data_IF_915921545735
#
_entry.id   IF_915921545735
#
_cell.length_a   1.000
_cell.length_b   1.000
_cell.length_c   1.000
_cell.angle_alpha   90.00
_cell.angle_beta   90.00
_cell.angle_gamma   90.00
#
_symmetry.space_group_name_H-M   'P 1'
#
loop_
_entity.id
_entity.type
_entity.pdbx_description
1 polymer ?
#
# COMPACT_ATOMS: atom_id res chain seq x y z
N UNK A 1 -11.48 -21.19 51.71
CA UNK A 1 -12.41 -20.97 50.61
C UNK A 1 -11.88 -20.19 49.71
N UNK A 2 -11.77 -20.71 48.47
CA UNK A 2 -11.41 -19.91 47.02
C UNK A 2 -12.52 -19.61 46.82
N UNK A 3 -13.42 -18.15 46.47
CA UNK A 3 -14.87 -18.49 45.95
C UNK A 3 -14.45 -18.58 44.40
N UNK A 4 -15.72 -19.58 43.88
CA UNK A 4 -15.14 -19.19 42.21
C UNK A 4 -15.27 -18.21 41.89
N UNK A 5 -14.63 -17.13 41.09
CA UNK A 5 -14.45 -16.33 40.01
C UNK A 5 -15.65 -16.59 39.28
N UNK A 6 -16.91 -16.30 38.84
CA UNK A 6 -17.91 -16.16 38.30
C UNK A 6 -17.43 -16.09 36.88
N UNK A 7 -17.02 -17.08 36.22
CA UNK A 7 -17.04 -17.56 34.86
C UNK A 7 -17.80 -16.24 33.87
N UNK A 8 -17.84 -14.93 33.80
CA UNK A 8 -18.62 -14.34 32.48
C UNK A 8 -18.68 -15.09 31.63
N UNK A 9 -19.62 -15.88 31.09
CA UNK A 9 -19.82 -16.56 30.08
C UNK A 9 -19.91 -15.15 28.74
N UNK A 10 -18.53 -14.76 28.33
CA UNK A 10 -18.82 -13.42 27.87
C UNK A 10 -18.78 -13.93 26.28
N UNK A 11 -19.82 -13.62 25.14
CA UNK A 11 -19.71 -14.00 23.69
C UNK A 11 -18.92 -12.95 23.03
N UNK A 12 -17.39 -13.44 22.40
CA UNK A 12 -16.94 -12.62 21.62
C UNK A 12 -17.32 -12.25 20.09
N UNK A 13 -18.77 -11.62 19.81
CA UNK A 13 -19.10 -11.59 18.12
C UNK A 13 -18.33 -10.76 17.66
N UNK A 14 -17.70 -11.34 16.32
CA UNK A 14 -17.30 -10.44 15.28
C UNK A 14 -18.67 -10.21 14.55
N UNK A 15 -18.89 -8.70 15.06
CA UNK A 15 -19.93 -7.62 14.30
C UNK A 15 -19.53 -8.19 12.41
N UNK A 16 -20.23 -8.69 11.33
CA UNK A 16 -20.67 -8.56 10.03
C UNK A 16 -19.59 -7.18 9.39
N UNK A 17 -18.89 -7.63 8.35
CA UNK A 17 -18.45 -6.56 7.58
C UNK A 17 -19.41 -5.12 7.27
N UNK A 18 -19.02 -3.90 7.76
CA UNK A 18 -19.77 -2.79 7.00
C UNK A 18 -19.65 -2.38 6.13
N UNK A 19 -20.40 -2.71 4.44
CA UNK A 19 -20.57 -2.90 3.39
C UNK A 19 -21.52 -1.40 3.42
N UNK A 20 -20.67 -0.15 2.47
CA UNK A 20 -21.35 0.91 2.42
C UNK A 20 -22.15 0.56 1.09
N UNK A 21 -23.81 1.17 0.87
CA UNK A 21 -24.13 1.25 -0.52
C UNK A 21 -23.54 2.42 -1.18
N UNK A 22 -23.59 1.88 -2.59
CA UNK A 22 -22.82 3.19 -3.70
C UNK A 22 -23.77 4.36 -3.70
N UNK A 23 -22.93 5.24 -3.50
CA UNK A 23 -23.38 6.61 -2.75
C UNK A 23 -22.84 7.67 -4.12
N UNK A 24 -22.28 7.38 -5.13
CA UNK A 24 -22.02 7.74 -6.75
C UNK A 24 -21.51 9.35 -6.11
N UNK A 25 -22.07 10.77 -6.92
CA UNK A 25 -21.45 11.86 -6.63
C UNK A 25 -21.56 12.31 -4.81
N UNK A 26 -22.24 11.68 -3.99
CA UNK A 26 -22.65 11.93 -2.89
C UNK A 26 -21.72 11.76 -1.80
N UNK A 27 -21.07 10.66 -2.64
CA UNK A 27 -19.37 10.68 -1.53
C UNK A 27 -18.35 11.87 -1.43
N UNK A 28 -18.35 12.38 -2.67
CA UNK A 28 -17.58 13.51 -2.88
C UNK A 28 -17.96 14.46 -1.73
N UNK A 29 -19.19 14.79 -2.29
CA UNK A 29 -20.22 15.92 -1.02
C UNK A 29 -19.60 15.44 0.25
N UNK A 30 -20.16 14.67 0.81
CA UNK A 30 -19.83 13.82 1.99
C UNK A 30 -18.37 14.18 2.39
N UNK A 31 -17.70 13.85 1.46
CA UNK A 31 -15.98 14.31 1.80
C UNK A 31 -15.84 15.81 2.14
N UNK A 32 -16.23 16.73 0.85
CA UNK A 32 -16.54 18.14 1.02
C UNK A 32 -16.74 18.71 2.61
N UNK A 33 -17.94 17.81 2.90
CA UNK A 33 -18.68 18.16 4.22
C UNK A 33 -17.94 17.73 5.93
N UNK A 34 -17.18 16.02 5.28
CA UNK A 34 -16.09 16.43 6.50
C UNK A 34 -15.06 17.04 6.50
N UNK A 35 -14.29 17.65 5.43
CA UNK A 35 -13.21 18.50 5.34
C UNK A 35 -13.72 19.79 6.08
N UNK A 36 -15.28 20.44 5.47
CA UNK A 36 -15.91 21.93 6.08
C UNK A 36 -15.88 21.44 7.66
N UNK A 37 -16.07 20.45 8.12
CA UNK A 37 -16.63 20.29 9.48
C UNK A 37 -14.80 20.23 10.09
N UNK A 38 -13.95 19.65 9.64
CA UNK A 38 -12.66 20.06 10.04
C UNK A 38 -11.81 21.05 10.23
N UNK A 39 -12.13 21.93 9.43
CA UNK A 39 -11.97 23.03 9.16
C UNK A 39 -12.53 23.81 10.61
N UNK A 40 -13.65 23.86 10.40
CA UNK A 40 -14.70 24.76 11.56
C UNK A 40 -14.29 24.47 12.61
N UNK A 41 -14.11 23.20 13.31
CA UNK A 41 -13.10 22.53 14.27
C UNK A 41 -11.97 22.96 14.30
N UNK A 42 -11.38 22.95 13.97
CA UNK A 42 -9.54 23.46 14.14
C UNK A 42 -10.35 25.19 14.22
N UNK A 43 -10.82 25.72 13.58
CA UNK A 43 -11.03 27.43 14.38
C UNK A 43 -11.76 27.60 15.65
N UNK A 44 -12.29 26.79 16.18
CA UNK A 44 -12.95 26.60 17.53
C UNK A 44 -12.30 26.21 18.29
N UNK A 45 -11.72 25.26 18.21
CA UNK A 45 -10.76 24.27 19.09
C UNK A 45 -9.53 24.35 18.79
N UNK A 46 -8.45 24.86 18.23
CA UNK A 46 -7.41 24.36 17.70
C UNK A 46 -6.50 23.57 18.63
N UNK A 47 -6.39 23.83 19.76
CA UNK A 47 -5.19 22.64 21.17
C UNK A 47 -6.04 21.46 20.63
N UNK A 48 -7.10 21.19 20.91
CA UNK A 48 -7.81 19.66 21.12
C UNK A 48 -7.82 19.06 19.49
N UNK A 49 -8.24 19.97 18.20
CA UNK A 49 -8.07 19.29 17.00
C UNK A 49 -6.66 19.20 16.51
N UNK A 50 -5.54 19.69 16.96
CA UNK A 50 -4.39 19.17 16.59
C UNK A 50 -3.84 18.03 17.53
N UNK A 51 -4.01 17.95 18.57
CA UNK A 51 -4.21 16.98 19.69
C UNK A 51 -4.62 15.77 18.82
N UNK A 52 -5.98 15.75 18.31
CA UNK A 52 -6.15 14.96 17.30
C UNK A 52 -5.84 14.40 16.76
N UNK A 53 -5.24 15.64 15.67
CA UNK A 53 -4.32 15.13 14.27
C UNK A 53 -3.64 14.39 14.50
N UNK A 54 -2.69 15.16 15.78
CA UNK A 54 -1.13 14.48 16.30
C UNK A 54 -1.26 12.74 16.23
N UNK A 55 -2.57 12.82 16.93
CA UNK A 55 -2.82 11.52 17.85
C UNK A 55 -3.46 10.44 16.82
N UNK A 56 -3.55 10.94 15.17
CA UNK A 56 -4.18 10.17 14.31
C UNK A 56 -3.46 9.38 13.58
N UNK A 57 -3.75 8.20 13.71
CA UNK A 57 -2.90 7.14 12.79
C UNK A 57 -2.33 7.28 11.56
N UNK A 58 -3.34 7.95 10.65
CA UNK A 58 -3.03 8.49 9.72
C UNK A 58 -2.25 9.43 9.25
N UNK A 59 -1.48 10.21 10.39
CA UNK A 59 -0.84 11.16 10.17
C UNK A 59 1.19 10.29 10.08
N UNK A 60 0.80 9.17 11.41
CA UNK A 60 1.96 8.54 11.56
C UNK A 60 2.08 7.76 10.73
N UNK A 61 1.16 7.21 9.73
CA UNK A 61 1.14 6.02 8.51
C UNK A 61 1.97 6.88 7.84
N UNK A 62 1.90 8.15 7.47
CA UNK A 62 2.32 9.04 6.60
C UNK A 62 3.62 9.62 6.28
N UNK A 63 3.82 9.73 7.64
CA UNK A 63 5.12 10.28 8.12
C UNK A 63 6.21 9.34 8.06
N UNK A 64 5.76 7.95 8.62
CA UNK A 64 6.39 6.54 8.41
C UNK A 64 7.36 6.61 6.86
N UNK A 65 5.86 6.41 5.96
CA UNK A 65 5.82 6.16 4.78
C UNK A 65 7.27 7.23 4.17
N UNK A 66 7.09 8.55 4.94
CA UNK A 66 7.81 9.55 4.14
C UNK A 66 9.86 9.32 5.08
N UNK A 67 9.39 9.06 5.89
CA UNK A 67 11.21 8.38 6.47
C UNK A 67 11.75 7.50 5.99
N UNK A 68 10.69 6.13 5.54
CA UNK A 68 11.73 4.91 5.30
C UNK A 68 11.27 5.03 3.48
N UNK A 69 10.44 6.45 3.00
CA UNK A 69 11.10 6.60 1.46
C UNK A 69 12.36 7.70 1.50
N UNK A 70 12.28 8.41 2.40
CA UNK A 70 13.93 8.99 2.44
C UNK A 70 15.42 8.20 2.75
N UNK A 71 14.95 7.30 3.49
CA UNK A 71 15.72 5.99 4.00
C UNK A 71 16.16 5.21 2.73
N UNK A 72 15.08 4.88 2.10
CA UNK A 72 15.44 4.47 0.90
C UNK A 72 16.24 5.17 -0.26
N UNK A 73 15.90 6.35 -0.81
CA UNK A 73 16.39 7.37 -1.13
C UNK A 73 18.23 7.32 -1.00
N UNK A 74 18.38 8.01 0.30
CA UNK A 74 19.90 7.74 0.44
C UNK A 74 20.54 6.56 0.15
N UNK A 75 20.25 5.21 0.27
CA UNK A 75 20.63 3.85 -0.35
C UNK A 75 20.78 4.03 -1.64
N UNK A 76 19.63 4.40 -2.11
CA UNK A 76 19.68 4.46 -3.54
C UNK A 76 21.21 5.59 -4.40
N UNK A 77 21.19 6.72 -3.66
CA UNK A 77 22.65 7.35 -3.31
C UNK A 77 24.30 6.77 -3.22
N UNK A 78 23.96 6.25 -2.04
CA UNK A 78 24.82 5.40 -1.46
C UNK A 78 25.47 4.22 -2.46
N UNK A 79 24.27 3.43 -3.10
CA UNK A 79 24.47 2.32 -4.45
C UNK A 79 25.60 3.19 -5.57
N UNK A 80 24.87 4.59 -6.44
CA UNK A 80 25.18 4.78 -7.22
C UNK A 80 26.76 5.08 -6.80
N UNK A 81 27.40 5.58 -5.72
CA UNK A 81 28.57 5.85 -5.09
C UNK A 81 29.18 4.94 -5.09
N UNK A 82 29.03 3.54 -4.83
CA UNK A 82 29.39 2.52 -4.85
C UNK A 82 29.91 1.86 -5.97
N UNK A 83 28.97 1.99 -6.68
CA UNK A 83 28.91 1.41 -8.48
C UNK A 83 29.96 2.27 -9.12
N UNK A 84 29.70 3.81 -9.24
CA UNK A 84 31.02 4.53 -9.75
C UNK A 84 32.17 4.17 -9.23
N UNK A 85 32.86 4.01 -7.83
CA UNK A 85 34.11 3.62 -7.43
C UNK A 85 34.43 2.03 -8.01
N UNK A 86 33.22 1.29 -8.46
CA UNK A 86 33.31 -0.13 -8.82
C UNK A 86 34.12 -0.10 -10.60
N UNK A 87 33.23 0.37 -11.23
CA UNK A 87 33.24 1.08 -12.52
C UNK A 87 34.49 1.32 -12.95
N UNK A 88 35.19 2.33 -11.61
CA UNK A 88 36.59 2.81 -12.16
C UNK A 88 37.68 1.89 -11.81
N UNK A 89 37.12 0.70 -10.98
CA UNK A 89 38.02 -0.18 -10.45
C UNK A 89 38.33 -1.54 -11.66
N UNK A 90 37.12 -1.16 -12.32
CA UNK A 90 36.88 -2.43 -13.41
C UNK A 90 36.69 -1.49 -14.99
N UNK A 91 37.93 -0.88 -15.73
CA UNK A 91 37.84 -0.22 -16.75
C UNK A 91 37.57 -1.08 -18.33
N UNK A 92 37.95 -2.57 -17.65
CA UNK A 92 37.97 -3.34 -18.99
C UNK A 92 36.30 -3.58 -19.16
N UNK A 93 35.59 -3.52 -18.39
CA UNK A 93 33.90 -3.68 -18.19
C UNK A 93 33.45 -2.51 -19.50
N UNK A 94 33.20 -2.35 -20.55
CA UNK A 94 32.20 -1.78 -21.24
C UNK A 94 31.09 -0.99 -20.00
N UNK A 95 30.60 -0.11 -20.23
CA UNK A 95 29.76 0.99 -19.94
C UNK A 95 28.06 0.06 -19.85
N UNK A 96 28.18 -0.30 -20.82
CA UNK A 96 26.86 -1.45 -21.39
C UNK A 96 26.68 -2.50 -20.69
N UNK A 97 26.71 -2.66 -19.40
CA UNK A 97 26.80 -3.98 -18.57
C UNK A 97 25.30 -4.08 -18.55
N UNK A 98 24.53 -5.19 -19.51
CA UNK A 98 23.24 -5.91 -19.31
C UNK A 98 23.19 -6.75 -19.09
N UNK A 99 22.30 -7.27 -17.94
CA UNK A 99 22.11 -8.65 -17.92
C UNK A 99 21.47 -9.51 -18.51
N UNK A 100 21.24 -10.87 -18.63
CA UNK A 100 20.68 -10.97 -20.11
C UNK A 100 19.48 -11.31 -19.06
N UNK A 101 18.46 -11.14 -19.70
CA UNK A 101 17.05 -11.20 -18.89
C UNK A 101 16.00 -12.01 -19.97
N UNK A 102 15.11 -12.81 -19.53
CA UNK A 102 14.37 -14.07 -20.35
C UNK A 102 13.14 -13.29 -21.42
N UNK A 103 13.10 -12.28 -20.57
CA UNK A 103 11.76 -11.33 -21.19
C UNK A 103 12.59 -10.02 -21.94
N UNK A 104 13.91 -9.68 -22.18
CA UNK A 104 14.57 -8.92 -23.05
C UNK A 104 14.62 -9.98 -24.20
N UNK A 105 14.46 -10.93 -24.22
CA UNK A 105 14.53 -12.14 -25.45
C UNK A 105 13.13 -12.03 -25.97
N UNK A 106 12.44 -11.56 -25.60
CA UNK A 106 10.64 -12.37 -26.16
C UNK A 106 10.09 -10.83 -26.51
N UNK A 107 10.27 -9.60 -25.62
CA UNK A 107 9.90 -8.54 -25.78
C UNK A 107 10.27 -7.32 -26.43
N UNK A 108 9.95 -6.96 -27.31
CA UNK A 108 10.17 -6.09 -28.01
C UNK A 108 10.94 -4.65 -27.26
N UNK A 109 12.19 -3.90 -27.49
CA UNK A 109 12.23 -2.45 -27.13
C UNK A 109 11.78 -1.61 -27.31
N UNK A 110 10.97 -1.11 -26.44
CA UNK A 110 10.41 0.12 -26.82
C UNK A 110 10.96 1.28 -26.19
N UNK A 111 11.26 2.47 -26.98
CA UNK A 111 11.84 3.53 -26.34
C UNK A 111 11.27 4.84 -26.08
N UNK A 112 10.00 4.64 -25.04
CA UNK A 112 9.27 5.71 -24.80
C UNK A 112 9.20 5.43 -23.37
N UNK A 113 10.31 5.85 -22.63
CA UNK A 113 11.12 6.08 -21.56
C UNK A 113 10.21 6.64 -20.16
N UNK A 114 9.89 7.66 -20.67
CA UNK A 114 8.42 8.23 -19.93
C UNK A 114 7.75 7.47 -19.73
N UNK A 115 6.73 7.16 -19.92
CA UNK A 115 5.01 6.18 -20.72
C UNK A 115 4.97 5.84 -19.35
N UNK A 116 6.23 4.58 -18.83
CA UNK A 116 5.68 3.49 -17.86
C UNK A 116 6.31 4.16 -16.84
N UNK A 117 6.42 5.27 -16.51
CA UNK A 117 6.72 6.19 -15.23
C UNK A 117 5.44 7.37 -14.70
N UNK A 118 4.65 7.88 -15.94
CA UNK A 118 3.83 8.72 -16.29
C UNK A 118 2.36 7.75 -15.83
N UNK A 119 2.42 6.47 -16.81
CA UNK A 119 1.29 5.82 -16.17
C UNK A 119 1.13 5.49 -14.87
N UNK A 120 2.04 4.59 -14.21
CA UNK A 120 2.22 4.42 -13.11
C UNK A 120 1.63 5.40 -11.88
N UNK A 121 2.69 6.85 -12.27
CA UNK A 121 1.96 7.88 -11.32
C UNK A 121 0.62 8.31 -11.26
N UNK A 122 -0.14 8.30 -12.84
CA UNK A 122 -1.69 8.26 -12.98
C UNK A 122 -2.42 7.13 -12.51
N UNK A 123 -2.24 5.77 -12.36
CA UNK A 123 -2.98 5.03 -11.84
C UNK A 123 -2.68 5.27 -10.28
N UNK A 124 -1.59 5.25 -9.86
CA UNK A 124 -1.30 5.64 -8.45
C UNK A 124 -1.70 6.68 -7.51
N UNK A 125 -1.89 7.78 -8.27
CA UNK A 125 -2.82 9.20 -8.29
C UNK A 125 -4.31 8.94 -8.22
N UNK A 126 -4.80 8.26 -9.38
CA UNK A 126 -6.36 8.13 -9.46
C UNK A 126 -6.84 6.61 -8.08
N UNK A 127 -5.94 5.90 -7.62
CA UNK A 127 -5.93 5.26 -6.79
C UNK A 127 -6.34 5.88 -4.96
N UNK A 128 -5.46 6.65 -5.23
CA UNK A 128 -5.33 7.43 -4.05
C UNK A 128 -6.57 8.52 -3.95
N UNK A 129 -6.66 9.59 -5.17
CA UNK A 129 -8.40 10.09 -5.30
C UNK A 129 -9.22 9.22 -4.85
N UNK A 130 -9.10 8.10 -5.40
CA UNK A 130 -10.88 7.57 -5.52
C UNK A 130 -10.90 7.13 -3.96
N UNK A 131 -9.94 6.84 -3.38
CA UNK A 131 -9.99 6.28 -2.41
C UNK A 131 -10.54 7.18 -1.38
N UNK A 132 -9.83 8.56 -1.30
CA UNK A 132 -10.11 9.61 -0.55
C UNK A 132 -11.30 10.34 -0.51
N UNK A 133 -12.31 9.90 -1.75
CA UNK A 133 -13.22 10.35 -1.72
C UNK A 133 -14.71 9.58 -1.16
N UNK A 134 -14.04 8.02 -0.52
CA UNK A 134 -14.79 6.64 -0.33
C UNK A 134 -15.05 6.82 1.29
N UNK A 135 -16.32 6.40 2.06
CA UNK A 135 -16.33 6.49 3.61
C UNK A 135 -15.41 5.64 4.30
N UNK A 136 -14.50 5.38 3.24
CA UNK A 136 -13.23 4.32 4.01
C UNK A 136 -11.82 5.01 4.21
N UNK A 137 -11.69 6.20 3.81
CA UNK A 137 -10.96 7.26 3.35
C UNK A 137 -9.73 7.18 4.03
N UNK A 138 -9.94 7.71 5.08
CA UNK A 138 -8.48 7.53 6.10
C UNK A 138 -7.76 5.94 6.53
N UNK A 139 -9.00 5.06 6.57
CA UNK A 139 -8.50 3.65 6.89
C UNK A 139 -7.57 3.08 5.42
N UNK A 140 -8.14 3.07 4.65
CA UNK A 140 -7.81 2.76 3.45
C UNK A 140 -6.10 3.72 3.23
N UNK A 141 -6.02 4.88 3.44
CA UNK A 141 -5.23 5.62 3.18
C UNK A 141 -3.81 5.69 3.99
N UNK A 142 -4.39 5.21 5.03
CA UNK A 142 -3.55 4.89 6.52
C UNK A 142 -2.67 3.69 6.08
N UNK A 143 -3.44 2.35 5.57
CA UNK A 143 -2.87 1.27 5.13
C UNK A 143 -2.30 1.62 3.79
N UNK A 144 -2.49 2.20 2.98
CA UNK A 144 -1.53 2.19 2.17
C UNK A 144 -0.15 3.02 2.41
N UNK A 145 -0.41 4.30 3.10
CA UNK A 145 1.16 4.69 3.45
C UNK A 145 1.64 3.70 4.28
N UNK A 146 1.64 3.03 5.51
CA UNK A 146 1.84 2.16 6.18
C UNK A 146 2.78 1.03 4.84
N UNK A 147 1.95 0.64 4.15
CA UNK A 147 2.35 -0.54 3.50
C UNK A 147 3.52 -0.05 2.79
N UNK A 148 3.37 0.79 2.20
CA UNK A 148 3.77 1.75 1.11
C UNK A 148 5.36 1.95 1.90
N UNK A 149 5.22 2.79 3.18
CA UNK A 149 6.51 2.73 3.82
C UNK A 149 7.51 1.72 4.12
N UNK A 150 7.04 0.40 4.57
CA UNK A 150 7.45 -0.99 4.45
C UNK A 150 8.23 -1.45 3.38
N UNK A 151 7.31 -1.09 2.12
CA UNK A 151 8.45 -1.33 1.20
C UNK A 151 9.27 -0.31 0.78
N UNK A 152 8.95 0.61 0.97
CA UNK A 152 10.38 1.44 0.72
C UNK A 152 12.03 1.29 1.35
N UNK A 153 11.30 0.63 2.62
CA UNK A 153 12.53 0.09 3.63
C UNK A 153 12.74 -0.85 3.55
N UNK A 154 12.46 -2.25 2.98
CA UNK A 154 13.24 -2.97 3.06
C UNK A 154 13.68 -3.04 1.32
N UNK A 155 13.15 -2.15 0.79
CA UNK A 155 13.62 -1.95 -0.60
C UNK A 155 15.06 -1.35 -0.60
N UNK A 156 15.31 -0.27 0.38
CA UNK A 156 16.44 0.29 0.31
C UNK A 156 17.62 -0.34 1.30
N UNK A 157 17.15 -1.22 1.72
CA UNK A 157 18.37 -2.36 2.23
C UNK A 157 18.25 -3.21 1.10
N UNK A 158 17.74 -3.64 0.35
CA UNK A 158 17.82 -4.93 -1.23
C UNK A 158 18.70 -3.61 -1.69
N UNK A 159 18.53 -2.46 -2.43
CA UNK A 159 19.02 -1.84 -3.27
C UNK A 159 20.51 -1.58 -2.39
N UNK A 160 21.28 -1.25 -1.04
CA UNK A 160 22.19 -1.27 -0.94
C UNK A 160 23.20 -2.09 -0.76
N UNK A 161 22.63 -2.98 -0.74
CA UNK A 161 22.89 -4.88 -0.46
C UNK A 161 23.40 -5.33 -2.00
N UNK A 162 22.77 -4.97 -3.07
CA UNK A 162 22.96 -5.57 -4.37
C UNK A 162 23.69 -4.43 -5.16
N UNK A 163 24.09 -4.40 -6.68
CA UNK A 163 24.76 -3.42 -7.33
C UNK A 163 23.82 -4.56 -8.30
N UNK A 164 22.83 -3.65 -9.10
CA UNK A 164 22.64 -3.71 -10.49
C UNK A 164 22.62 -3.08 -11.57
N UNK A 165 22.97 -3.19 -12.89
CA UNK A 165 23.46 -2.03 -13.64
C UNK A 165 22.06 -1.66 -14.35
N UNK A 166 21.39 -0.40 -14.77
CA UNK A 166 20.08 0.22 -15.54
C UNK A 166 20.39 -0.92 -16.91
N UNK A 167 18.95 -1.84 -16.97
CA UNK A 167 19.00 -2.15 -18.73
C UNK A 167 18.52 -0.71 -19.48
N UNK A 168 18.61 -0.09 -19.13
CA UNK A 168 18.06 1.09 -20.21
C UNK A 168 19.19 1.98 -20.36
N UNK A 169 20.21 1.71 -20.13
CA UNK A 169 21.55 3.29 -20.17
C UNK A 169 21.50 4.47 -19.95
N UNK A 170 20.44 4.80 -19.16
CA UNK A 170 20.27 5.83 -18.80
C UNK A 170 21.23 6.82 -18.08
N UNK A 171 21.79 7.96 -18.00
CA UNK A 171 23.50 8.78 -17.39
C UNK A 171 22.33 8.63 -16.11
N UNK A 172 22.78 8.75 -15.10
CA UNK A 172 22.53 9.39 -13.41
C UNK A 172 22.57 10.65 -13.57
N UNK A 173 21.74 11.53 -12.76
CA UNK A 173 21.57 12.89 -12.17
C UNK A 173 22.26 13.39 -11.20
N UNK A 174 22.42 12.48 -10.18
CA UNK A 174 22.57 12.59 -9.08
C UNK A 174 24.01 13.17 -8.52
N UNK A 175 24.15 14.25 -7.76
CA UNK A 175 25.17 14.72 -7.22
C UNK A 175 26.25 14.34 -6.04
N UNK A 176 26.94 13.23 -6.33
CA UNK A 176 27.69 12.23 -5.04
C UNK A 176 28.23 13.17 -3.83
N UNK A 177 28.15 14.85 -4.04
CA UNK A 177 29.01 15.34 -3.08
C UNK A 177 27.75 15.54 -1.67
N UNK A 178 26.67 15.25 -1.72
CA UNK A 178 25.88 15.86 -0.68
C UNK A 178 24.45 14.73 -0.66
N UNK A 179 25.44 13.16 0.02
CA UNK A 179 24.35 12.19 0.06
C UNK A 179 22.75 12.59 0.21
N UNK A 180 22.98 13.36 2.14
CA UNK A 180 21.90 13.74 2.23
C UNK A 180 20.54 14.61 1.00
N UNK A 181 20.87 15.55 0.95
CA UNK A 181 20.19 16.05 -0.01
C UNK A 181 19.65 15.29 -1.43
N UNK A 182 20.72 14.97 -1.73
CA UNK A 182 20.88 13.70 -2.89
C UNK A 182 19.45 12.69 -2.54
N UNK A 183 19.61 11.96 -1.55
CA UNK A 183 18.34 11.17 -0.95
C UNK A 183 16.67 11.63 -1.29
N UNK A 184 17.44 13.02 -0.77
CA UNK A 184 15.76 13.89 -0.66
C UNK A 184 15.21 14.36 -2.26
N UNK A 185 16.17 14.38 -2.68
CA UNK A 185 15.36 14.77 -4.28
C UNK A 185 15.30 13.78 -5.41
N UNK A 186 16.06 12.69 -4.75
CA UNK A 186 15.33 11.58 -4.87
C UNK A 186 14.20 11.07 -4.72
N UNK A 187 13.81 10.85 -3.39
CA UNK A 187 12.40 11.08 -3.08
C UNK A 187 11.95 11.91 -3.76
N UNK A 188 12.05 12.74 -4.02
CA UNK A 188 11.14 13.68 -4.44
C UNK A 188 10.60 13.38 -6.30
N UNK A 189 11.61 12.46 -6.92
CA UNK A 189 11.81 12.03 -8.22
C UNK A 189 12.04 13.17 -8.89
N UNK A 190 13.33 14.04 -8.16
CA UNK A 190 14.03 15.08 -9.28
C UNK A 190 15.42 14.42 -9.83
N UNK A 191 16.01 13.77 -8.90
CA UNK A 191 17.40 12.87 -9.17
C UNK A 191 17.10 11.40 -9.15
N UNK A 192 18.15 11.00 -10.41
CA UNK A 192 18.01 9.48 -10.54
C UNK A 192 18.89 8.71 -9.94
N UNK A 193 18.99 7.64 -10.15
CA UNK A 193 19.93 6.79 -10.17
C UNK A 193 19.85 5.73 -11.10
N UNK A 194 21.45 5.53 -11.71
CA UNK A 194 21.38 4.41 -12.84
C UNK A 194 21.86 3.34 -11.98
N UNK A 195 21.63 2.62 -11.27
CA UNK A 195 22.31 1.63 -10.62
C UNK A 195 21.15 1.07 -9.36
N UNK A 196 19.66 1.42 -9.92
CA UNK A 196 18.71 0.82 -8.82
C UNK A 196 17.35 0.21 -9.40
N UNK A 197 17.35 -0.72 -10.02
CA UNK A 197 16.77 -2.31 -10.49
C UNK A 197 16.27 -2.98 -9.41
N UNK A 198 17.24 -3.44 -8.50
CA UNK A 198 16.64 -4.54 -7.60
C UNK A 198 15.42 -4.08 -6.60
N UNK A 199 14.22 -4.75 -6.73
CA UNK A 199 12.77 -4.66 -6.90
C UNK A 199 12.41 -3.09 -6.61
N UNK A 200 11.64 -3.29 -7.70
CA UNK A 200 10.74 -2.19 -8.58
C UNK A 200 9.90 -1.58 -7.81
N UNK A 201 10.30 -0.36 -6.86
CA UNK A 201 9.30 0.28 -5.90
C UNK A 201 8.08 0.93 -7.28
N UNK A 202 8.17 1.43 -8.03
CA UNK A 202 6.59 1.55 -9.11
C UNK A 202 5.86 0.12 -9.06
N UNK A 203 6.03 -0.99 -9.16
CA UNK A 203 5.69 -1.76 -9.02
C UNK A 203 5.12 -2.29 -7.99
N UNK A 204 5.84 -2.36 -7.09
CA UNK A 204 5.37 -3.00 -5.62
C UNK A 204 3.93 -1.90 -5.40
N UNK A 205 3.93 -0.81 -5.31
CA UNK A 205 3.32 0.40 -5.43
C UNK A 205 1.69 0.08 -6.25
N UNK A 206 2.37 -0.47 -7.79
CA UNK A 206 0.94 -0.38 -8.28
C UNK A 206 0.32 -1.44 -7.88
N UNK A 207 1.37 -2.57 -7.15
CA UNK A 207 0.53 -3.86 -6.50
C UNK A 207 -0.57 -3.46 -5.79
N UNK A 208 0.59 -2.83 -5.00
CA UNK A 208 -0.65 -2.70 -3.35
C UNK A 208 -1.71 -1.48 -3.94
N UNK A 209 -1.52 -0.74 -4.91
CA UNK A 209 -3.15 -0.41 -5.08
C UNK A 209 -4.25 -1.50 -6.20
N UNK A 210 -3.68 -1.86 -6.72
CA UNK A 210 -4.42 -2.81 -7.61
C UNK A 210 -5.07 -4.26 -6.38
N UNK A 211 -4.31 -4.43 -5.28
CA UNK A 211 -4.96 -5.27 -4.14
C UNK A 211 -5.71 -4.61 -3.38
N UNK A 212 -5.84 -2.65 -3.15
CA UNK A 212 -6.46 -2.15 -2.55
C UNK A 212 -8.42 -2.02 -3.42
N UNK A 213 -7.45 -2.03 -4.39
CA UNK A 213 -9.10 -1.92 -5.39
C UNK A 213 -9.56 -3.68 -5.22
N UNK A 214 -8.62 -4.46 -5.45
CA UNK A 214 -9.69 -5.55 -5.19
C UNK A 214 -10.07 -5.75 -4.22
N UNK A 215 -9.81 -6.03 -2.60
CA UNK A 215 -9.97 -5.57 -1.49
C UNK A 215 -11.13 -4.53 -0.90
N UNK A 216 -11.56 -3.48 -1.65
CA UNK A 216 -11.97 -2.81 -1.34
C UNK A 216 -13.13 -2.42 -2.10
N UNK A 217 -13.08 -2.35 -3.35
CA UNK A 217 -13.87 -1.75 -4.17
C UNK A 217 -15.36 -2.55 -3.84
N UNK A 218 -15.63 -3.62 -3.45
CA UNK A 218 -16.84 -4.06 -2.70
C UNK A 218 -17.64 -3.53 -2.06
N UNK A 219 -16.37 -3.33 -0.89
CA UNK A 219 -16.80 -2.75 0.64
C UNK A 219 -17.58 -1.02 0.11
N UNK A 220 -16.74 -0.48 -0.62
CA UNK A 220 -17.24 0.79 -0.94
C UNK A 220 -17.28 1.31 -2.74
N UNK A 221 -18.33 0.92 -3.02
CA UNK A 221 -18.57 0.87 -4.50
C UNK A 221 -18.99 2.61 -4.41
N UNK A 222 -18.22 3.30 -5.81
CA UNK A 222 -18.76 4.53 -6.03
C UNK A 222 -19.86 4.45 -6.82
N UNK A 223 -19.79 3.63 -7.86
CA UNK A 223 -20.97 3.15 -8.83
C UNK A 223 -20.98 1.74 -8.54
N UNK A 224 -22.69 1.23 -8.85
CA UNK A 224 -23.27 -0.27 -8.60
C UNK A 224 -23.17 -0.41 -9.98
N UNK A 225 -22.06 -0.88 -10.60
CA UNK A 225 -21.78 -1.32 -12.11
C UNK A 225 -21.34 -2.84 -12.01
N UNK A 226 -21.80 -3.77 -11.95
CA UNK A 226 -21.53 -5.31 -12.33
C UNK A 226 -22.46 -5.52 -13.60
N UNK A 227 -21.11 -6.04 -14.69
CA UNK A 227 -21.67 -6.46 -16.36
C UNK A 227 -21.69 -8.08 -16.01
N UNK A 228 -20.74 -8.26 -14.71
CA UNK A 228 -20.71 -10.14 -14.88
C UNK A 228 -21.48 -11.14 -13.72
N UNK A 229 -22.16 -10.56 -13.45
CA UNK A 229 -23.76 -11.18 -12.53
C UNK A 229 -23.24 -11.37 -11.17
N UNK A 230 -24.85 -12.08 -10.64
CA UNK A 230 -24.77 -11.46 -8.61
C UNK A 230 -23.87 -13.07 -8.53
N UNK A 231 -22.92 -12.76 -7.84
CA UNK A 231 -22.20 -13.67 -7.41
C UNK A 231 -21.70 -13.03 -5.67
N UNK A 232 -22.10 -13.94 -4.55
CA UNK A 232 -21.66 -13.72 -3.47
C UNK A 232 -20.29 -12.55 -3.55
N UNK A 233 -20.53 -11.18 -2.73
CA UNK A 233 -19.56 -10.41 -2.61
C UNK A 233 -18.16 -10.87 -1.86
N UNK A 234 -18.58 -11.61 -0.78
CA UNK A 234 -17.65 -11.94 -0.01
C UNK A 234 -17.82 -14.10 0.51
N UNK A 235 -16.58 -14.77 0.77
CA UNK A 235 -17.03 -15.97 1.68
C UNK A 235 -17.65 -15.24 2.95
N UNK A 236 -18.03 -16.38 3.78
CA UNK A 236 -18.75 -16.26 5.08
C UNK A 236 -16.66 -15.78 5.90
N UNK A 237 -15.86 -15.67 5.56
CA UNK A 237 -14.95 -15.30 6.54
C UNK A 237 -14.12 -13.85 5.81
N UNK A 238 -14.89 -13.12 5.25
CA UNK A 238 -14.82 -11.70 4.34
C UNK A 238 -14.61 -11.36 3.29
N UNK A 239 -13.08 -13.47 2.61
CA UNK A 239 -12.76 -12.87 1.65
C UNK A 239 -13.59 -12.10 0.55
N UNK A 240 -12.96 -11.27 -0.58
CA UNK A 240 -13.33 -11.18 -1.98
C UNK A 240 -13.67 -12.34 -2.83
N UNK A 241 -14.91 -12.72 -2.93
CA UNK A 241 -14.82 -14.12 -4.40
C UNK A 241 -15.05 -13.32 -5.44
N UNK A 242 -16.03 -12.19 -5.39
CA UNK A 242 -16.46 -11.39 -6.86
C UNK A 242 -15.48 -10.92 -7.66
N UNK A 243 -14.95 -11.54 -8.86
CA UNK A 243 -14.09 -11.10 -9.52
C UNK A 243 -15.47 -9.92 -10.78
N UNK A 244 -15.51 -8.37 -10.14
CA UNK A 244 -16.02 -7.21 -11.25
C UNK A 244 -15.09 -7.29 -12.05
N UNK A 245 -15.57 -6.34 -13.16
CA UNK A 245 -15.34 -5.57 -13.96
C UNK A 245 -13.97 -4.69 -13.84
N UNK A 246 -14.33 -3.81 -13.02
CA UNK A 246 -13.32 -3.05 -12.01
C UNK A 246 -12.09 -3.63 -11.86
N UNK A 247 -12.09 -4.79 -10.84
CA UNK A 247 -11.26 -5.58 -10.28
C UNK A 247 -10.42 -5.96 -11.94
N UNK A 248 -11.08 -6.77 -13.13
CA UNK A 248 -10.24 -7.37 -13.86
C UNK A 248 -9.76 -5.89 -14.85
N UNK A 249 -10.16 -4.84 -14.99
CA UNK A 249 -9.45 -3.76 -15.26
C UNK A 249 -8.43 -3.10 -14.75
N UNK A 250 -8.26 -2.88 -13.43
CA UNK A 250 -7.29 -2.56 -12.66
C UNK A 250 -5.81 -3.30 -12.66
N UNK A 251 -6.59 -4.63 -12.64
CA UNK A 251 -5.45 -5.68 -12.94
C UNK A 251 -4.79 -5.77 -14.62
N UNK A 252 -5.53 -5.54 -14.92
CA UNK A 252 -4.90 -5.27 -16.91
C UNK A 252 -4.18 -4.10 -16.84
N UNK A 253 -4.07 -3.01 -16.25
CA UNK A 253 -3.85 -2.18 -16.28
C UNK A 253 -2.50 -2.10 -15.78
N UNK A 254 -2.29 -2.75 -14.37
CA UNK A 254 -1.29 -3.43 -13.66
C UNK A 254 -0.07 -4.18 -14.40
N UNK A 255 -0.95 -5.47 -14.90
CA UNK A 255 -0.32 -6.11 -15.73
C UNK A 255 0.63 -5.51 -16.99
N UNK A 256 -0.47 -4.99 -17.78
CA UNK A 256 0.05 -3.86 -18.55
C UNK A 256 1.29 -2.98 -18.19
N UNK A 257 1.36 -2.34 -17.65
CA UNK A 257 2.09 -1.20 -17.21
C UNK A 257 3.50 -2.28 -16.37
N UNK A 258 3.33 -3.69 -15.73
CA UNK A 258 4.86 -4.24 -15.81
C UNK A 258 5.56 -4.78 -17.30
N UNK A 259 4.69 -4.92 -18.06
CA UNK A 259 5.04 -4.90 -19.63
C UNK A 259 6.00 -3.65 -20.09
N UNK A 260 5.46 -2.54 -20.08
CA UNK A 260 5.67 -1.32 -20.18
C UNK A 260 7.23 -1.42 -19.74
N UNK A 261 7.28 -1.90 -18.74
CA UNK A 261 8.45 -1.58 -17.98
C UNK A 261 9.40 -2.38 -18.19
N UNK A 262 9.13 -3.86 -18.66
CA UNK A 262 10.02 -4.31 -18.57
C UNK A 262 10.42 -4.51 -20.34
N UNK A 263 9.77 -4.15 -21.60
CA UNK A 263 9.70 -3.77 -23.13
C UNK A 263 10.45 -2.30 -22.84
N UNK A 264 10.68 -1.30 -22.34
CA UNK A 264 11.17 -0.13 -22.29
C UNK A 264 13.08 -0.26 -21.34
N UNK A 265 12.95 -1.52 -21.35
CA UNK A 265 14.14 -2.22 -20.33
C UNK A 265 14.45 -1.33 -19.43
N UNK A 266 13.47 -0.74 -18.21
CA UNK A 266 13.20 -0.03 -17.17
C UNK A 266 13.69 -0.66 -15.81
N UNK A 267 13.52 -2.07 -16.00
CA UNK A 267 13.42 -3.05 -14.74
C UNK A 267 13.55 -4.18 -15.44
N UNK A 268 14.20 -5.37 -14.42
CA UNK A 268 14.67 -6.63 -14.83
C UNK A 268 13.35 -7.46 -14.94
N UNK A 269 12.95 -8.56 -15.52
CA UNK A 269 11.65 -9.19 -14.97
C UNK A 269 11.68 -9.91 -13.27
N UNK A 270 12.77 -9.94 -13.24
CA UNK A 270 13.08 -10.65 -11.64
C UNK A 270 12.51 -9.68 -10.65
N UNK A 271 13.35 -8.37 -10.78
CA UNK A 271 12.41 -7.06 -9.73
C UNK A 271 10.96 -7.25 -9.96
N UNK A 272 10.48 -7.04 -10.81
CA UNK A 272 8.74 -6.50 -10.91
C UNK A 272 8.54 -8.14 -10.75
N UNK A 273 8.85 -8.87 -10.94
CA UNK A 273 8.59 -10.40 -9.92
C UNK A 273 8.57 -10.28 -8.31
N UNK A 274 10.02 -10.23 -7.81
CA UNK A 274 9.76 -10.00 -6.50
C UNK A 274 9.18 -9.05 -6.22
N UNK A 275 8.95 -7.47 -6.56
CA UNK A 275 8.48 -6.50 -6.31
C UNK A 275 6.29 -6.90 -6.18
N UNK A 276 6.22 -7.84 -7.07
CA UNK A 276 5.29 -8.29 -7.14
C UNK A 276 4.58 -9.56 -6.17
N UNK A 277 5.26 -10.37 -5.87
CA UNK A 277 4.68 -11.07 -5.00
C UNK A 277 5.19 -10.89 -3.44
N UNK A 278 6.69 -10.12 -3.36
CA UNK A 278 6.41 -9.15 -1.96
C UNK A 278 5.53 -8.31 -1.76
N UNK A 279 4.89 -7.60 -2.50
CA UNK A 279 3.57 -6.40 -1.99
C UNK A 279 2.53 -7.64 -1.82
N UNK A 280 2.21 -8.41 -2.80
CA UNK A 280 0.89 -9.36 -2.62
C UNK A 280 1.18 -10.02 -1.22
N UNK A 281 2.56 -10.58 -0.75
CA UNK A 281 2.50 -10.97 0.33
C UNK A 281 2.28 -10.38 1.79
N UNK A 282 2.87 -9.20 1.87
CA UNK A 282 3.17 -8.02 2.82
C UNK A 282 1.48 -8.16 2.77
N UNK A 283 0.73 -7.61 1.50
CA UNK A 283 -0.88 -6.78 1.82
C UNK A 283 -2.10 -8.00 2.23
N UNK A 284 -1.45 -9.29 1.97
CA UNK A 284 -2.68 -10.69 2.72
C UNK A 284 -1.67 -10.90 3.95
N UNK A 285 -0.35 -10.69 4.49
CA UNK A 285 0.04 -11.00 5.77
C UNK A 285 -0.70 -9.71 6.40
N UNK A 286 -1.07 -8.57 5.91
CA UNK A 286 -0.75 -7.10 6.76
C UNK A 286 -2.67 -7.73 7.29
N UNK A 287 -3.50 -7.81 5.89
CA UNK A 287 -5.13 -7.97 6.30
C UNK A 287 -5.60 -9.14 6.61
N UNK A 288 -4.91 -10.31 7.19
CA UNK A 288 -4.59 -11.09 7.68
C UNK A 288 -4.40 -10.93 9.41
N UNK A 289 -3.60 -10.33 9.40
CA UNK A 289 -3.02 -9.89 10.72
C UNK A 289 -3.71 -9.02 11.84
N UNK A 290 -4.29 -8.09 10.86
CA UNK A 290 -5.49 -7.05 11.91
C UNK A 290 -6.45 -7.81 12.03
N UNK A 291 -7.55 -8.97 11.62
CA UNK A 291 -8.48 -9.48 12.20
C UNK A 291 -8.36 -10.38 13.38
N UNK A 292 -6.92 -10.71 13.44
CA UNK A 292 -5.91 -11.13 14.84
C UNK A 292 -5.78 -10.29 16.11
N UNK A 293 -5.89 -9.11 15.68
CA UNK A 293 -4.85 -8.36 16.48
C UNK A 293 -5.29 -8.41 18.10
N UNK A 294 -6.78 -8.17 18.18
CA UNK A 294 -7.18 -8.40 19.25
C UNK A 294 -6.92 -9.71 20.26
N UNK A 295 -6.77 -10.61 19.50
CA UNK A 295 -6.27 -12.01 20.02
C UNK A 295 -5.31 -12.21 21.44
N UNK A 296 -4.54 -11.00 21.18
CA UNK A 296 -3.31 -11.21 22.22
C UNK A 296 -3.05 -10.08 22.47
N UNK A 297 -2.08 -10.03 23.71
CA UNK A 297 -1.97 -8.67 24.17
C UNK A 297 -0.46 -8.51 24.24
N UNK A 298 0.38 -8.32 23.27
CA UNK A 298 2.01 -8.04 23.20
C UNK A 298 2.08 -6.26 22.19
N UNK A 299 2.97 -5.88 22.27
CA UNK A 299 3.31 -4.46 21.66
C UNK A 299 2.78 -4.13 20.49
N UNK A 300 3.03 -4.99 19.47
CA UNK A 300 2.71 -5.16 18.04
C UNK A 300 1.21 -4.86 17.96
N UNK A 301 0.37 -6.11 18.82
CA UNK A 301 -0.88 -5.58 18.57
C UNK A 301 -1.54 -4.44 19.33
N UNK A 302 -0.89 -3.87 20.65
CA UNK A 302 -1.35 -2.75 21.07
C UNK A 302 -1.09 -1.67 19.89
N UNK A 303 -0.15 -1.51 19.19
CA UNK A 303 0.04 -0.56 18.06
C UNK A 303 -0.75 -1.03 17.12
N UNK A 304 -1.15 -2.11 16.64
CA UNK A 304 -2.32 -2.48 15.58
C UNK A 304 -4.02 -2.19 15.83
N UNK A 305 -3.84 -2.42 17.57
CA UNK A 305 -5.25 -1.53 18.05
C UNK A 305 -5.43 -0.64 17.79
N UNK A 306 -4.24 0.41 18.09
CA UNK A 306 -4.33 1.76 18.05
C UNK A 306 -4.33 2.28 16.52
N UNK A 307 -3.25 2.00 15.73
CA UNK A 307 -3.27 2.08 14.73
C UNK A 307 -4.77 2.15 13.38
N UNK A 308 -5.52 1.28 14.35
CA UNK A 308 -6.74 0.51 13.25
C UNK A 308 -8.20 0.64 14.06
N UNK A 309 -7.87 2.05 15.60
CA UNK A 309 -8.96 1.97 16.31
C UNK A 309 -10.43 2.39 15.31
N UNK A 310 -10.24 2.80 14.22
CA UNK A 310 -11.44 4.01 13.24
C UNK A 310 -12.27 2.72 12.25
N UNK A 311 -11.30 1.72 12.54
CA UNK A 311 -11.61 0.87 11.05
C UNK A 311 -12.79 0.07 11.62
N UNK A 312 -14.22 0.31 10.77
CA UNK A 312 -15.50 -0.02 10.93
C UNK A 312 -15.50 -1.79 10.27
N UNK A 313 -14.01 -2.27 9.46
CA UNK A 313 -14.05 -3.67 9.02
C UNK A 313 -13.31 -4.38 9.83
N UNK A 314 -12.61 -4.02 10.87
CA UNK A 314 -11.95 -4.98 11.81
C UNK A 314 -13.14 -5.65 12.92
N UNK A 315 -13.25 -6.35 13.42
CA UNK A 315 -13.98 -6.83 13.99
C UNK A 315 -13.69 -6.50 15.58
N UNK A 316 -14.79 -5.36 16.28
CA UNK A 316 -14.53 -5.22 17.50
C UNK A 316 -15.24 -6.55 18.46
N UNK A 317 -14.48 -6.72 19.75
CA UNK A 317 -14.55 -7.82 20.96
C UNK A 317 -16.01 -6.76 21.72
N UNK A 318 -16.68 -7.33 21.33
CA UNK A 318 -18.46 -6.81 21.98
C UNK A 318 -18.46 -8.03 22.96
N UNK A 319 -18.13 -7.61 24.71
CA UNK A 319 -18.95 -8.21 25.53
C UNK A 319 -20.49 -8.04 25.55
N UNK A 320 -20.99 -9.37 25.10
CA UNK A 320 -22.63 -9.72 25.36
C UNK A 320 -22.78 -10.17 26.90
N UNK A 321 -23.68 -9.62 27.64
CA UNK A 321 -23.98 -10.18 28.61
C UNK A 321 -24.74 -11.63 28.29
N UNK A 322 -24.36 -12.89 28.74
CA UNK A 322 -25.25 -14.24 28.33
C UNK A 322 -26.79 -13.91 28.90
N UNK A 323 -26.97 -13.04 29.50
CA UNK A 323 -28.12 -12.67 30.11
C UNK A 323 -29.47 -12.41 29.22
N UNK A 324 -29.82 -12.84 28.11
CA UNK A 324 -30.72 -12.44 27.58
C UNK A 324 -30.37 -13.14 26.01
N UNK A 325 -29.46 -13.93 25.78
CA UNK A 325 -29.54 -14.65 24.53
C UNK A 325 -30.36 -15.86 24.38
N UNK A 326 -31.38 -16.06 24.62
CA UNK A 326 -32.29 -17.26 24.44
C UNK A 326 -31.85 -18.62 22.91
N UNK A 327 -32.26 -19.29 23.63
CA UNK A 327 -31.20 -21.04 22.66
C UNK A 327 -32.21 -20.32 21.08
N UNK A 328 -33.12 -19.82 21.24
CA UNK A 328 -34.14 -19.80 20.41
C UNK A 328 -33.31 -18.73 19.00
N UNK A 329 -32.63 -17.45 19.73
CA UNK A 329 -31.65 -16.79 18.47
C UNK A 329 -30.41 -17.20 18.30
N UNK A 330 -30.41 -18.44 18.87
CA UNK A 330 -28.54 -18.50 18.07
C UNK A 330 -29.25 -19.65 17.20
N UNK A 331 -29.83 -19.98 17.11
CA UNK A 331 -30.41 -20.93 15.33
C UNK A 331 -30.82 -20.15 14.63
N UNK A 332 -31.14 -18.80 14.29
CA UNK A 332 -31.71 -18.09 13.02
C UNK A 332 -31.39 -17.22 12.35
N UNK A 333 -29.40 -17.63 12.46
CA UNK A 333 -28.58 -17.14 11.72
C UNK A 333 -27.83 -17.71 10.53
#
# INVERSE_FOLDING_TARGET
>A
MVTPTTQNNEICLLLPNCNFPARGIMCIVDTFKDLKELIIGLFKQPLKQIVKFITHPFLWSFVFMVICGYWNGIFQVLTQKRFEKWAKTHPQVNDEIVIADVAFDILPQINIILLPEILAAIFIGFTLLRFFVTPYRWVVLRRYFFLQGIIYFIRGLCVFTTILPDPSGRPSTVNTSNIFVEGFLVLLGIHRVECDMMFSGNAASMVICACLWHHYSHKAPIIEFDLLGDTPNSTPYGYPLRMTLIKLIMWTITIGCFILYIANRMHYIADVYIGFVFSLFLFKLYHNYILFCSTRHNFINSFFKWFESDAPDIPAVVKVPMDGISSSDAMAN
#
